data_IF_891079050700
#
_entry.id   IF_891079050700
#
_cell.length_a   1.000
_cell.length_b   1.000
_cell.length_c   1.000
_cell.angle_alpha   90.00
_cell.angle_beta   90.00
_cell.angle_gamma   90.00
#
_symmetry.space_group_name_H-M   'P 1'
#
loop_
_entity.id
_entity.type
_entity.pdbx_description
1 polymer ?
#
# COMPACT_ATOMS: atom_id res chain seq x y z
N UNK A 1 10.48 -33.29 65.82
CA UNK A 1 9.00 -33.05 64.76
C UNK A 1 9.64 -31.57 64.34
N UNK A 2 10.47 -31.18 64.15
CA UNK A 2 11.06 -30.24 62.95
C UNK A 2 11.12 -30.41 61.29
N UNK A 3 12.15 -31.48 61.71
CA UNK A 3 11.89 -31.83 60.38
C UNK A 3 11.20 -32.32 58.76
N UNK A 4 9.84 -32.69 59.64
CA UNK A 4 8.83 -33.36 59.04
C UNK A 4 8.07 -32.72 58.28
N UNK A 5 8.42 -30.79 58.55
CA UNK A 5 7.21 -29.50 58.20
C UNK A 5 8.02 -29.07 56.74
N UNK A 6 9.39 -29.11 56.96
CA UNK A 6 9.80 -28.75 55.71
C UNK A 6 9.57 -29.16 54.39
N UNK A 7 9.70 -31.04 54.62
CA UNK A 7 9.54 -31.58 53.28
C UNK A 7 7.82 -31.47 52.96
N UNK A 8 6.75 -31.47 53.64
CA UNK A 8 5.58 -31.27 53.17
C UNK A 8 5.47 -29.84 52.77
N UNK A 9 5.81 -28.83 52.75
CA UNK A 9 6.32 -27.36 52.24
C UNK A 9 6.86 -27.32 51.43
N UNK A 10 7.75 -28.47 50.92
CA UNK A 10 8.84 -28.39 49.59
C UNK A 10 7.87 -29.14 48.82
N UNK A 11 6.79 -30.14 49.13
CA UNK A 11 6.09 -30.96 47.92
C UNK A 11 4.72 -30.29 47.46
N UNK A 12 4.31 -29.04 48.39
CA UNK A 12 3.24 -28.29 48.19
C UNK A 12 3.33 -27.20 47.35
N UNK A 13 4.80 -26.65 46.77
CA UNK A 13 5.30 -25.51 45.28
C UNK A 13 5.72 -26.86 45.05
N UNK A 14 5.25 -27.81 44.13
CA UNK A 14 6.09 -28.68 43.06
C UNK A 14 4.45 -28.71 42.86
N UNK A 15 3.26 -28.43 42.92
CA UNK A 15 1.86 -28.66 42.27
C UNK A 15 1.15 -27.60 41.56
N UNK A 16 1.84 -26.55 41.64
CA UNK A 16 1.38 -25.71 40.68
C UNK A 16 1.68 -26.07 39.18
N UNK A 17 0.79 -26.65 38.50
CA UNK A 17 1.01 -26.97 37.02
C UNK A 17 1.10 -25.83 36.33
N UNK A 18 2.77 -25.37 35.84
CA UNK A 18 2.45 -24.33 34.75
C UNK A 18 1.95 -25.24 33.68
N UNK A 19 0.74 -24.65 33.51
CA UNK A 19 0.35 -25.18 32.20
C UNK A 19 1.02 -23.90 31.41
N UNK A 20 1.68 -24.79 30.76
CA UNK A 20 2.59 -23.80 29.44
C UNK A 20 1.25 -23.61 28.74
N UNK A 21 0.99 -22.64 28.35
CA UNK A 21 -0.18 -22.22 27.27
C UNK A 21 -0.22 -22.99 26.13
N UNK A 22 -0.94 -23.99 26.27
CA UNK A 22 -1.65 -24.98 25.03
C UNK A 22 -2.72 -24.42 24.22
N UNK A 23 -2.10 -24.84 23.09
CA UNK A 23 -3.30 -24.09 21.93
C UNK A 23 -4.59 -25.49 22.19
N UNK A 24 -5.49 -24.95 21.75
CA UNK A 24 -6.88 -25.94 21.74
C UNK A 24 -7.17 -26.72 20.86
N UNK A 25 -7.72 -27.95 20.44
CA UNK A 25 -8.10 -28.84 20.16
C UNK A 25 -9.66 -28.52 19.28
N UNK A 26 -9.41 -28.53 18.31
CA UNK A 26 -10.94 -28.39 17.23
C UNK A 26 -12.33 -28.63 18.40
N UNK A 27 -12.60 -30.08 18.87
CA UNK A 27 -13.40 -29.69 19.75
C UNK A 27 -14.20 -28.53 20.79
N UNK A 28 -12.88 -27.96 21.23
CA UNK A 28 -12.85 -26.93 21.92
C UNK A 28 -13.35 -25.15 21.03
N UNK A 29 -12.35 -25.26 20.00
CA UNK A 29 -12.76 -24.47 19.03
C UNK A 29 -14.44 -24.35 18.94
N UNK A 30 -14.80 -25.32 18.45
CA UNK A 30 -16.27 -25.60 17.74
C UNK A 30 -17.05 -25.27 18.94
N UNK A 31 -16.96 -25.80 19.99
CA UNK A 31 -18.26 -24.78 20.74
C UNK A 31 -18.08 -23.46 20.97
N UNK A 32 -16.81 -22.84 21.19
CA UNK A 32 -16.59 -21.53 21.32
C UNK A 32 -16.97 -20.67 20.14
N UNK A 33 -17.05 -21.29 18.77
CA UNK A 33 -17.84 -20.69 17.42
C UNK A 33 -18.94 -21.25 16.99
N UNK A 34 -19.97 -22.00 17.91
CA UNK A 34 -21.39 -21.75 17.75
C UNK A 34 -22.07 -21.17 18.03
N UNK A 35 -22.21 -20.05 18.58
CA UNK A 35 -22.89 -19.17 18.61
C UNK A 35 -23.18 -18.60 17.44
N UNK A 36 -21.98 -18.23 16.51
CA UNK A 36 -21.58 -17.68 15.30
C UNK A 36 -21.64 -18.16 14.28
N UNK A 37 -22.11 -20.10 13.72
CA UNK A 37 -22.29 -20.76 13.01
C UNK A 37 -23.05 -21.66 13.14
N UNK A 38 -24.21 -22.30 12.21
CA UNK A 38 -24.61 -23.24 12.41
C UNK A 38 -23.94 -24.75 12.10
N UNK A 39 -23.68 -25.95 12.64
CA UNK A 39 -23.43 -26.95 12.69
C UNK A 39 -22.65 -27.41 11.79
N UNK A 40 -23.34 -27.58 10.41
CA UNK A 40 -23.38 -27.52 9.06
C UNK A 40 -22.03 -26.71 8.76
N UNK A 41 -21.98 -25.71 9.00
CA UNK A 41 -20.60 -25.09 8.60
C UNK A 41 -19.74 -25.18 9.76
N UNK A 42 -19.35 -25.64 10.75
CA UNK A 42 -18.62 -25.75 11.90
C UNK A 42 -18.57 -27.14 11.05
N UNK A 43 -18.86 -28.09 10.75
CA UNK A 43 -17.94 -29.31 9.88
C UNK A 43 -17.73 -28.95 8.49
N UNK A 44 -18.36 -28.12 8.23
CA UNK A 44 -17.07 -27.71 6.81
C UNK A 44 -16.05 -27.29 6.86
N UNK A 45 -15.87 -26.60 8.23
CA UNK A 45 -14.48 -26.29 8.50
C UNK A 45 -13.50 -27.61 8.94
N UNK A 46 -13.75 -28.78 9.54
CA UNK A 46 -13.53 -29.47 10.15
C UNK A 46 -12.83 -30.49 8.33
N UNK A 47 -13.54 -31.14 7.67
CA UNK A 47 -13.35 -31.21 6.62
C UNK A 47 -12.15 -31.11 5.73
N UNK A 48 -12.10 -29.37 5.67
CA UNK A 48 -10.90 -28.90 5.36
C UNK A 48 -9.66 -28.19 5.72
N UNK A 49 -9.46 -28.42 7.26
CA UNK A 49 -8.16 -28.98 8.24
C UNK A 49 -7.90 -29.92 7.94
N UNK A 50 -6.39 -29.73 8.18
CA UNK A 50 -5.53 -31.16 7.87
C UNK A 50 -6.31 -32.45 8.76
N UNK A 51 -6.59 -33.81 7.56
CA UNK A 51 -7.07 -34.45 7.99
C UNK A 51 -5.63 -35.63 8.16
N UNK A 52 -5.69 -36.48 9.35
CA UNK A 52 -4.93 -37.53 9.65
C UNK A 52 -3.89 -37.06 10.64
N UNK A 53 -3.94 -35.89 10.92
CA UNK A 53 -2.45 -35.06 11.79
C UNK A 53 -3.15 -34.72 12.76
N UNK A 54 -2.81 -34.60 14.24
CA UNK A 54 -2.69 -33.78 15.45
C UNK A 54 -2.48 -32.32 15.34
N UNK A 55 -3.29 -31.36 15.31
CA UNK A 55 -2.90 -30.40 15.20
C UNK A 55 -3.59 -30.03 16.63
N UNK A 56 -3.07 -28.01 17.29
CA UNK A 56 -3.48 -27.09 17.68
C UNK A 56 -3.64 -26.05 17.29
N UNK A 57 -4.75 -25.68 18.04
CA UNK A 57 -5.47 -24.02 17.18
C UNK A 57 -4.57 -23.17 18.36
N UNK A 58 -4.08 -21.97 18.03
CA UNK A 58 -3.41 -21.08 18.54
C UNK A 58 -3.97 -19.49 18.89
N UNK A 59 -4.72 -19.44 17.93
CA UNK A 59 -5.39 -18.29 17.46
C UNK A 59 -6.79 -18.45 16.50
N UNK A 60 -7.53 -17.72 16.86
CA UNK A 60 -9.34 -17.95 15.95
C UNK A 60 -9.61 -16.40 15.93
N UNK A 61 -10.33 -15.92 15.26
CA UNK A 61 -11.26 -15.18 15.03
C UNK A 61 -12.23 -14.94 14.40
N UNK A 62 -13.83 -14.50 14.43
CA UNK A 62 -14.73 -14.57 14.20
C UNK A 62 -15.88 -13.19 13.62
N UNK A 63 -15.59 -13.11 12.64
CA UNK A 63 -16.01 -11.34 11.91
C UNK A 63 -16.08 -11.63 10.27
N UNK A 64 -16.90 -10.53 9.54
CA UNK A 64 -17.32 -10.13 8.34
C UNK A 64 -16.04 -9.59 7.65
N UNK A 65 -14.99 -10.40 7.02
CA UNK A 65 -14.34 -9.95 6.27
C UNK A 65 -14.20 -9.86 4.43
N UNK A 66 -15.09 -10.89 3.97
CA UNK A 66 -15.81 -11.42 2.91
C UNK A 66 -16.50 -10.18 2.27
N UNK A 67 -17.10 -9.07 3.25
CA UNK A 67 -17.77 -7.63 3.05
C UNK A 67 -19.22 -8.23 2.89
N UNK A 68 -20.24 -9.68 3.07
CA UNK A 68 -21.27 -9.90 2.71
C UNK A 68 -22.56 -9.90 4.03
N UNK A 69 -22.12 -9.31 5.13
CA UNK A 69 -22.82 -9.50 5.88
C UNK A 69 -23.07 -10.60 7.03
N UNK A 70 -22.54 -11.39 6.79
CA UNK A 70 -21.79 -13.14 7.28
C UNK A 70 -20.64 -13.19 7.82
N UNK A 71 -20.62 -14.06 8.91
CA UNK A 71 -19.47 -14.33 9.61
C UNK A 71 -18.54 -15.09 9.14
N UNK A 72 -17.17 -14.56 9.10
CA UNK A 72 -16.17 -16.06 8.10
C UNK A 72 -15.10 -16.04 9.71
N UNK A 73 -14.63 -16.60 9.25
CA UNK A 73 -13.49 -17.20 10.56
C UNK A 73 -12.06 -17.60 9.99
N UNK A 74 -11.26 -16.77 10.93
CA UNK A 74 -10.00 -17.36 10.72
C UNK A 74 -9.06 -18.13 11.44
N UNK A 75 -7.96 -18.57 11.53
CA UNK A 75 -7.74 -19.25 12.45
C UNK A 75 -5.96 -19.74 11.85
N UNK A 76 -5.12 -19.80 13.16
CA UNK A 76 -4.03 -20.34 12.97
C UNK A 76 -3.29 -21.57 14.03
N UNK A 77 -3.01 -22.39 13.02
CA UNK A 77 -2.33 -23.85 13.62
C UNK A 77 -1.23 -24.16 13.75
N UNK A 78 -0.95 -25.27 14.41
CA UNK A 78 0.30 -25.64 14.24
C UNK A 78 -0.27 -27.42 14.48
N UNK A 79 0.65 -27.98 13.45
CA UNK A 79 0.24 -29.56 13.69
C UNK A 79 1.37 -29.94 14.66
N UNK A 80 1.39 -31.06 15.50
CA UNK A 80 1.91 -31.30 16.40
C UNK A 80 3.18 -32.45 16.20
N UNK A 81 3.05 -33.15 14.97
CA UNK A 81 4.04 -33.78 14.26
C UNK A 81 5.42 -32.60 14.12
N UNK A 82 5.21 -31.70 13.61
CA UNK A 82 6.29 -30.77 13.03
C UNK A 82 6.73 -29.60 13.91
N UNK A 83 8.07 -30.58 14.14
CA UNK A 83 9.35 -29.79 14.55
C UNK A 83 9.98 -28.25 14.16
N UNK A 84 9.48 -28.06 13.47
CA UNK A 84 9.44 -26.99 12.08
C UNK A 84 9.46 -25.98 13.18
N UNK A 85 9.46 -24.79 13.32
CA UNK A 85 8.91 -23.49 13.66
C UNK A 85 7.63 -22.77 13.15
N UNK A 86 7.23 -23.78 11.94
CA UNK A 86 5.68 -23.44 11.31
C UNK A 86 4.55 -23.70 11.59
N UNK A 87 3.56 -22.42 11.50
CA UNK A 87 2.11 -22.23 12.00
C UNK A 87 1.47 -22.23 10.61
N UNK A 88 0.67 -22.60 10.36
CA UNK A 88 -0.56 -22.43 9.33
C UNK A 88 -1.85 -21.56 9.30
N UNK A 89 -1.98 -20.73 8.70
CA UNK A 89 -3.23 -19.40 8.83
C UNK A 89 -3.99 -20.36 7.96
N UNK A 90 -5.30 -20.51 8.34
CA UNK A 90 -6.54 -20.23 7.22
C UNK A 90 -7.34 -19.54 6.92
N UNK A 91 -8.46 -18.73 6.46
CA UNK A 91 -9.27 -17.95 6.10
C UNK A 91 -10.09 -18.89 5.42
N UNK A 92 -11.57 -18.91 6.04
CA UNK A 92 -12.68 -19.11 5.51
C UNK A 92 -13.90 -18.11 5.14
N UNK A 93 -13.95 -18.23 4.32
CA UNK A 93 -15.44 -17.53 3.96
C UNK A 93 -16.57 -18.06 3.64
N UNK A 94 -18.09 -17.35 4.08
CA UNK A 94 -19.30 -18.19 4.02
C UNK A 94 -19.54 -17.82 2.26
N UNK A 95 -19.36 -18.43 1.76
CA UNK A 95 -20.02 -18.36 -0.19
C UNK A 95 -21.28 -19.63 0.20
N UNK A 96 -21.91 -19.05 -0.45
CA UNK A 96 -23.59 -19.50 -0.41
C UNK A 96 -24.02 -20.72 0.39
N UNK A 97 -24.16 -20.02 2.03
CA UNK A 97 -24.02 -21.12 3.27
C UNK A 97 -23.09 -22.04 3.39
N UNK A 98 -21.74 -21.93 2.66
CA UNK A 98 -20.93 -22.82 2.94
C UNK A 98 -19.37 -22.16 3.76
N UNK A 99 -19.03 -22.77 4.60
CA UNK A 99 -17.61 -21.97 4.66
C UNK A 99 -16.47 -23.04 4.14
N UNK A 100 -15.74 -22.02 2.86
CA UNK A 100 -15.07 -22.24 2.33
C UNK A 100 -13.78 -21.85 2.53
N UNK A 101 -12.59 -22.69 2.46
CA UNK A 101 -11.12 -22.18 2.72
C UNK A 101 -10.74 -21.28 1.27
N UNK A 102 -10.66 -19.73 1.48
CA UNK A 102 -10.14 -18.98 0.69
C UNK A 102 -8.72 -18.68 0.62
N UNK A 103 -8.34 -19.07 1.37
CA UNK A 103 -6.86 -18.54 2.19
C UNK A 103 -6.12 -19.59 2.92
N UNK A 104 -4.25 -20.02 3.13
CA UNK A 104 -3.86 -20.92 3.37
C UNK A 104 -2.20 -20.26 3.52
N UNK A 105 -2.00 -20.12 4.23
CA UNK A 105 -0.72 -19.57 4.58
C UNK A 105 0.43 -19.95 5.19
N UNK A 106 1.71 -19.90 5.31
CA UNK A 106 2.56 -20.78 6.33
C UNK A 106 3.38 -19.74 6.53
N UNK A 107 3.63 -19.37 7.82
CA UNK A 107 5.06 -18.29 8.51
C UNK A 107 5.91 -19.24 9.59
N UNK A 108 6.71 -18.46 9.59
CA UNK A 108 7.72 -19.41 10.57
C UNK A 108 7.78 -18.13 12.23
N UNK A 109 7.50 -18.81 13.23
CA UNK A 109 7.32 -17.85 14.38
C UNK A 109 8.83 -17.99 14.97
N UNK A 110 9.16 -17.28 15.71
CA UNK A 110 10.55 -16.97 16.03
C UNK A 110 10.66 -17.54 17.39
N UNK A 111 10.25 -17.68 18.74
CA UNK A 111 9.66 -18.20 19.53
C UNK A 111 8.71 -19.36 19.88
N UNK A 112 7.53 -18.22 20.01
CA UNK A 112 6.28 -19.02 20.36
C UNK A 112 5.45 -18.88 19.32
N UNK A 113 4.76 -19.77 19.15
CA UNK A 113 3.32 -19.72 18.10
C UNK A 113 2.15 -18.63 18.26
N UNK A 114 2.57 -18.49 19.52
CA UNK A 114 1.64 -17.03 19.72
C UNK A 114 1.84 -15.53 19.01
N UNK A 115 3.35 -15.64 18.53
CA UNK A 115 3.84 -14.96 17.51
C UNK A 115 2.85 -14.44 16.12
N UNK A 116 2.06 -15.72 15.87
CA UNK A 116 1.47 -16.01 14.86
C UNK A 116 0.01 -15.44 15.10
N UNK A 117 -0.53 -14.75 14.87
CA UNK A 117 -2.14 -14.19 15.16
C UNK A 117 -2.84 -14.07 13.84
N UNK A 118 -3.61 -14.37 14.55
CA UNK A 118 -5.50 -13.81 13.36
C UNK A 118 -6.31 -12.88 13.98
N UNK A 119 -6.46 -11.93 13.53
CA UNK A 119 -7.77 -10.52 13.88
C UNK A 119 -8.97 -10.56 12.43
N UNK A 120 -10.10 -10.38 13.05
CA UNK A 120 -11.04 -10.25 11.71
C UNK A 120 -11.47 -8.19 12.22
N UNK A 121 -11.64 -7.40 12.05
CA UNK A 121 -11.61 -6.46 12.09
C UNK A 121 -12.07 -5.61 10.93
N UNK A 122 -13.13 -4.50 10.77
CA UNK A 122 -13.31 -3.65 10.51
C UNK A 122 -13.13 -3.95 8.66
N UNK A 123 -14.02 -4.85 8.37
CA UNK A 123 -14.24 -5.58 7.17
C UNK A 123 -12.25 -6.40 6.29
N UNK A 124 -11.65 -6.37 7.11
CA UNK A 124 -10.52 -7.26 6.85
C UNK A 124 -10.12 -8.28 8.37
N UNK A 125 -9.46 -8.92 7.68
CA UNK A 125 -8.65 -10.29 8.02
C UNK A 125 -7.30 -9.86 7.69
N UNK A 126 -6.62 -9.56 9.57
CA UNK A 126 -5.55 -9.62 9.60
C UNK A 126 -4.66 -10.66 9.98
N UNK A 127 -3.48 -10.94 9.34
CA UNK A 127 -2.33 -11.83 10.29
C UNK A 127 -1.50 -11.49 10.59
N UNK A 128 -1.08 -11.29 11.84
CA UNK A 128 -0.30 -11.00 12.43
C UNK A 128 1.17 -11.80 12.50
N UNK A 129 2.50 -11.22 12.37
CA UNK A 129 3.60 -12.26 12.19
C UNK A 129 4.74 -11.42 13.02
N UNK A 130 5.52 -11.79 13.90
CA UNK A 130 7.03 -11.57 13.87
C UNK A 130 7.82 -11.99 13.48
N UNK A 131 8.96 -11.32 12.96
CA UNK A 131 9.52 -11.44 11.98
C UNK A 131 11.27 -11.62 13.21
N UNK A 132 11.54 -10.43 14.02
CA UNK A 132 12.37 -10.19 15.66
C UNK A 132 11.84 -9.88 16.53
N UNK A 133 12.45 -9.45 17.88
CA UNK A 133 11.88 -9.09 18.63
C UNK A 133 10.98 -7.95 18.54
N UNK A 134 11.66 -7.16 17.70
CA UNK A 134 10.69 -5.55 17.32
C UNK A 134 10.72 -5.51 16.15
N UNK A 135 10.39 -6.46 15.25
CA UNK A 135 9.79 -6.21 13.89
C UNK A 135 8.37 -6.98 13.59
N UNK A 136 7.56 -6.37 13.25
CA UNK A 136 6.21 -6.87 13.12
C UNK A 136 5.61 -6.43 12.07
N UNK A 137 4.58 -7.68 11.24
CA UNK A 137 4.32 -7.21 9.88
C UNK A 137 2.63 -7.65 10.67
N UNK A 138 1.81 -6.79 10.27
CA UNK A 138 0.03 -7.49 9.79
C UNK A 138 -0.03 -7.17 8.54
N UNK A 139 -0.22 -8.29 7.72
CA UNK A 139 -0.91 -8.28 6.58
C UNK A 139 -2.55 -8.15 6.24
N UNK A 140 -3.13 -7.41 5.83
CA UNK A 140 -4.65 -7.46 5.74
C UNK A 140 -5.09 -8.03 4.87
N UNK A 141 -6.05 -8.92 4.97
CA UNK A 141 -7.08 -9.69 3.67
C UNK A 141 -8.14 -9.09 3.82
N UNK A 142 -8.67 -8.96 2.90
CA UNK A 142 -10.18 -8.82 2.28
C UNK A 142 -10.49 -10.11 0.85
N UNK A 143 -11.53 -10.78 0.82
CA UNK A 143 -12.21 -11.02 0.18
C UNK A 143 -13.56 -10.70 -0.97
N UNK A 144 -13.41 -10.80 -1.96
CA UNK A 144 -14.59 -10.09 -2.86
C UNK A 144 -14.35 -10.57 -4.65
N UNK A 145 -15.53 -11.69 -4.54
CA UNK A 145 -16.26 -12.25 -5.73
C UNK A 145 -15.09 -13.46 -5.91
N UNK A 146 -14.71 -13.83 -5.09
CA UNK A 146 -13.64 -14.96 -5.16
C UNK A 146 -11.89 -14.63 -5.71
N UNK A 147 -12.30 -13.36 -5.16
CA UNK A 147 -10.52 -12.73 -5.17
C UNK A 147 -10.13 -12.52 -3.62
N UNK A 148 -9.04 -13.21 -3.01
CA UNK A 148 -8.89 -13.09 -2.00
C UNK A 148 -7.93 -11.99 -2.00
N UNK A 149 -7.83 -10.75 -1.60
CA UNK A 149 -7.08 -9.68 -1.62
C UNK A 149 -6.44 -8.95 -0.58
N UNK A 150 -4.56 -9.10 -0.61
CA UNK A 150 -4.01 -8.14 0.81
C UNK A 150 -3.83 -6.95 0.22
N UNK A 151 -4.99 -6.48 0.82
CA UNK A 151 -5.32 -5.12 1.37
C UNK A 151 -4.48 -3.86 1.81
N UNK A 152 -3.91 -4.69 2.65
CA UNK A 152 -3.00 -3.58 3.11
C UNK A 152 -1.83 -4.37 4.12
N UNK A 153 -0.69 -3.70 4.19
CA UNK A 153 0.22 -3.95 5.29
C UNK A 153 0.53 -3.15 6.21
N UNK A 154 0.63 -3.60 7.73
CA UNK A 154 1.35 -2.29 8.39
C UNK A 154 3.13 -3.28 9.19
N UNK A 155 3.36 -2.82 9.36
CA UNK A 155 4.78 -3.54 9.76
C UNK A 155 5.61 -2.07 10.52
N UNK A 156 6.36 -2.83 11.58
CA UNK A 156 7.01 -1.74 12.52
C UNK A 156 8.38 -2.24 12.96
N UNK A 157 9.55 -1.73 13.17
CA UNK A 157 10.77 -2.24 13.23
C UNK A 157 10.92 -1.32 14.30
N UNK A 158 12.53 -1.59 15.25
CA UNK A 158 13.26 -0.94 15.90
C UNK A 158 14.59 0.06 14.91
N UNK A 159 14.43 1.15 15.12
CA UNK A 159 15.84 1.59 13.93
C UNK A 159 16.87 2.66 15.28
N UNK A 160 17.69 2.38 15.90
CA UNK A 160 18.31 3.24 16.54
C UNK A 160 17.61 3.60 17.92
N UNK A 161 16.81 4.65 18.50
CA UNK A 161 16.29 4.76 18.75
C UNK A 161 14.84 5.11 19.14
N UNK A 162 14.79 5.14 17.82
CA UNK A 162 12.91 5.12 17.13
C UNK A 162 12.10 3.91 16.88
N UNK A 163 10.92 3.77 17.03
CA UNK A 163 9.75 2.91 16.78
C UNK A 163 9.49 3.32 14.82
N UNK A 164 10.00 2.84 13.87
CA UNK A 164 9.59 3.33 12.93
C UNK A 164 8.27 2.36 12.47
N UNK A 165 7.49 2.93 11.92
CA UNK A 165 6.03 2.60 11.56
C UNK A 165 5.65 2.91 10.28
N UNK A 166 5.10 1.57 8.99
CA UNK A 166 5.07 2.13 8.04
C UNK A 166 3.58 0.99 7.77
N UNK A 167 2.82 2.02 6.83
CA UNK A 167 1.35 1.39 6.34
C UNK A 167 1.29 1.47 5.23
N UNK A 168 1.14 0.44 4.24
CA UNK A 168 1.08 0.09 2.92
C UNK A 168 -0.51 -0.21 2.63
N UNK A 169 -1.29 1.18 1.70
CA UNK A 169 -2.65 -0.02 1.30
C UNK A 169 -2.71 0.15 0.04
N UNK A 170 -2.74 -1.13 -0.60
CA UNK A 170 -3.12 -1.48 -1.86
C UNK A 170 -4.18 -1.10 -2.51
N UNK A 171 -5.14 -0.91 -2.04
CA UNK A 171 -6.83 -0.55 -2.93
C UNK A 171 -6.84 0.66 -2.50
N UNK A 172 -6.62 1.60 -1.74
CA UNK A 172 -6.53 3.06 -2.06
C UNK A 172 -5.22 3.88 -2.59
N UNK A 173 -4.48 3.01 -2.32
CA UNK A 173 -2.78 3.56 -2.43
C UNK A 173 -2.64 4.43 -1.75
N UNK A 174 -2.69 4.64 -0.26
CA UNK A 174 -2.16 4.97 0.80
C UNK A 174 -1.00 4.50 1.59
N UNK A 175 0.05 5.20 1.67
CA UNK A 175 1.36 4.92 2.58
C UNK A 175 1.21 6.10 3.42
N UNK A 176 1.53 5.35 4.49
CA UNK A 176 2.20 6.21 5.74
C UNK A 176 3.20 5.80 6.23
N UNK A 177 4.40 6.99 7.00
CA UNK A 177 5.46 6.65 7.32
C UNK A 177 5.68 7.38 8.60
N UNK A 178 5.61 6.47 9.77
CA UNK A 178 6.30 7.22 11.07
C UNK A 178 7.28 6.97 11.25
N UNK A 179 7.68 8.10 12.17
CA UNK A 179 8.80 7.30 13.81
C UNK A 179 8.96 8.29 14.76
N UNK A 180 8.77 7.29 15.74
CA UNK A 180 8.07 7.66 17.31
C UNK A 180 9.36 7.52 18.08
N UNK A 181 10.03 8.27 18.85
CA UNK A 181 10.92 7.70 19.71
C UNK A 181 10.93 6.89 20.96
N UNK A 182 11.02 5.81 20.63
CA UNK A 182 11.04 4.22 21.57
C UNK A 182 11.04 4.85 23.08
N UNK A 183 11.58 5.50 23.93
CA UNK A 183 11.93 5.77 24.95
C UNK A 183 10.41 6.65 25.61
N UNK A 184 9.90 7.70 24.85
CA UNK A 184 8.95 8.39 25.56
C UNK A 184 7.48 8.68 24.20
N UNK A 185 7.72 8.29 23.39
CA UNK A 185 6.49 7.86 22.77
C UNK A 185 6.41 9.01 21.34
N UNK A 186 7.55 10.06 21.50
CA UNK A 186 7.43 11.55 20.73
C UNK A 186 7.87 11.17 19.01
N UNK A 187 6.49 11.42 18.99
CA UNK A 187 6.12 11.59 17.37
C UNK A 187 7.59 12.43 16.27
N UNK A 188 8.27 11.96 16.20
CA UNK A 188 9.49 13.14 15.37
C UNK A 188 9.14 12.83 14.29
N UNK A 189 8.49 12.31 13.59
CA UNK A 189 8.28 12.76 12.07
C UNK A 189 6.91 11.60 11.41
N UNK A 190 5.98 12.45 10.33
CA UNK A 190 5.09 11.29 10.18
C UNK A 190 4.81 12.08 9.04
N UNK A 191 4.03 11.12 8.17
CA UNK A 191 3.71 11.74 6.16
C UNK A 191 3.30 10.36 6.29
N UNK A 192 1.74 11.17 5.48
CA UNK A 192 0.89 10.09 4.75
C UNK A 192 0.30 10.95 3.29
N UNK A 193 0.61 9.89 2.41
CA UNK A 193 0.48 10.18 1.07
C UNK A 193 0.35 9.37 0.13
N UNK A 194 -0.13 9.53 -1.45
CA UNK A 194 -0.31 8.36 -2.40
C UNK A 194 0.40 7.92 -3.25
N UNK A 195 0.41 6.62 -3.34
CA UNK A 195 1.45 5.89 -4.28
C UNK A 195 1.00 5.98 -5.54
N UNK A 196 1.57 5.68 -6.58
CA UNK A 196 1.50 5.24 -8.41
C UNK A 196 2.23 4.14 -8.33
N UNK A 197 1.17 2.98 -8.35
CA UNK A 197 1.54 2.12 -9.54
C UNK A 197 2.16 2.56 -10.59
N UNK A 198 3.50 1.98 -11.24
CA UNK A 198 3.55 2.01 -12.49
C UNK A 198 4.00 0.97 -13.02
N UNK A 199 3.05 0.14 -14.04
CA UNK A 199 3.07 -1.10 -14.66
C UNK A 199 3.64 -0.94 -16.09
N UNK A 200 4.44 -2.07 -16.76
CA UNK A 200 4.71 -2.05 -18.61
C UNK A 200 3.33 -1.60 -19.28
N UNK A 201 3.61 -1.10 -20.27
CA UNK A 201 2.80 -0.24 -21.18
C UNK A 201 2.40 -1.44 -21.85
N UNK A 202 0.89 -1.41 -21.97
CA UNK A 202 0.14 -2.83 -22.35
C UNK A 202 0.02 -3.93 -21.87
N UNK A 203 0.35 -3.69 -20.30
CA UNK A 203 0.01 -4.69 -19.35
C UNK A 203 -1.73 -4.83 -19.39
N UNK A 204 -2.53 -5.85 -18.98
CA UNK A 204 -3.86 -5.56 -18.58
C UNK A 204 -3.49 -6.18 -16.93
N UNK A 205 -4.10 -4.82 -16.31
CA UNK A 205 -4.48 -4.98 -14.90
C UNK A 205 -5.76 -5.30 -14.80
N UNK A 206 -5.66 -6.85 -13.75
CA UNK A 206 -6.67 -7.86 -12.98
C UNK A 206 -7.36 -7.28 -11.94
N UNK A 207 -9.01 -7.72 -12.19
CA UNK A 207 -9.67 -7.24 -10.46
C UNK A 207 -8.88 -7.63 -9.29
N UNK A 208 -8.53 -6.80 -8.53
CA UNK A 208 -7.35 -7.15 -7.02
C UNK A 208 -6.18 -5.65 -6.75
N UNK A 209 -5.73 -5.52 -8.32
CA UNK A 209 -4.94 -4.69 -8.12
C UNK A 209 -5.18 -3.42 -8.59
N UNK A 210 -4.64 -2.36 -8.18
CA UNK A 210 -4.84 -0.91 -8.86
C UNK A 210 -3.68 -0.27 -9.62
N UNK A 211 -4.21 0.69 -10.07
CA UNK A 211 -3.54 1.27 -11.25
C UNK A 211 -3.19 2.94 -11.35
N UNK A 212 -4.44 3.87 -10.50
CA UNK A 212 -4.96 4.97 -10.89
C UNK A 212 -5.04 5.15 -9.34
N UNK A 213 -4.55 6.20 -8.73
CA UNK A 213 -4.37 7.02 -7.63
C UNK A 213 -5.54 7.89 -7.68
N UNK A 214 -6.29 8.48 -6.93
CA UNK A 214 -7.32 9.43 -7.09
C UNK A 214 -7.16 10.16 -5.65
N UNK A 215 -6.90 11.85 -6.15
CA UNK A 215 -7.01 12.84 -5.20
C UNK A 215 -8.17 13.81 -4.98
N UNK A 216 -8.74 13.71 -3.46
CA UNK A 216 -9.89 14.72 -3.11
C UNK A 216 -9.93 15.21 -1.74
N UNK A 217 -8.87 14.99 -1.22
CA UNK A 217 -8.34 14.98 -0.32
C UNK A 217 -8.31 16.44 0.62
N UNK A 218 -8.98 16.87 1.22
CA UNK A 218 -8.72 18.62 1.93
C UNK A 218 -7.55 18.58 2.49
N UNK A 219 -6.92 17.47 3.32
CA UNK A 219 -5.89 17.88 4.02
C UNK A 219 -4.45 18.02 2.82
N UNK A 220 -4.84 17.59 1.65
CA UNK A 220 -3.74 17.63 0.38
C UNK A 220 -4.28 18.91 -0.54
N UNK A 221 -5.26 20.13 -0.01
CA UNK A 221 -5.44 21.24 -0.61
C UNK A 221 -4.02 22.32 0.20
N UNK A 222 -2.95 22.52 0.02
CA UNK A 222 -1.89 23.20 0.23
C UNK A 222 -2.03 24.78 -0.35
N UNK A 223 -2.92 24.97 -0.88
CA UNK A 223 -3.66 26.68 -1.53
C UNK A 223 -4.62 26.59 -2.02
N UNK A 224 -5.32 27.81 -1.35
CA UNK A 224 -6.88 27.46 -1.60
C UNK A 224 -8.02 27.28 -1.32
N UNK A 225 -7.54 25.97 0.31
CA UNK A 225 -9.09 25.84 0.75
C UNK A 225 -10.03 26.21 1.07
N UNK A 226 -9.80 27.39 0.98
CA UNK A 226 -11.27 27.91 0.91
C UNK A 226 -12.35 28.52 -0.30
N UNK A 227 -11.29 28.34 -1.52
CA UNK A 227 -12.20 28.20 -2.54
C UNK A 227 -12.30 26.86 -3.01
N UNK A 228 -11.84 26.21 -2.54
CA UNK A 228 -12.07 24.57 -2.86
C UNK A 228 -13.49 23.96 -2.14
N UNK A 229 -14.13 23.69 -3.46
CA UNK A 229 -15.49 23.22 -2.95
C UNK A 229 -15.96 22.06 -2.63
N UNK A 230 -15.36 20.87 -3.24
CA UNK A 230 -14.91 19.50 -3.17
C UNK A 230 -14.72 18.81 -4.15
N UNK A 231 -14.71 17.62 -4.43
CA UNK A 231 -14.45 16.36 -5.50
C UNK A 231 -14.83 16.85 -6.97
N UNK A 232 -15.86 18.04 -7.14
CA UNK A 232 -16.16 18.13 -8.38
C UNK A 232 -15.71 19.55 -9.08
N UNK A 233 -15.46 20.00 -7.94
CA UNK A 233 -14.67 21.45 -8.18
C UNK A 233 -13.15 21.42 -8.56
N UNK A 234 -12.44 20.60 -7.60
CA UNK A 234 -10.87 19.95 -7.99
C UNK A 234 -10.66 18.92 -7.64
N UNK A 235 -10.79 17.60 -8.33
CA UNK A 235 -10.28 16.70 -8.02
C UNK A 235 -9.45 15.83 -8.91
N UNK A 236 -8.90 15.29 -8.88
CA UNK A 236 -8.02 14.40 -10.01
C UNK A 236 -7.17 13.03 -9.71
N UNK A 237 -7.57 11.81 -11.11
CA UNK A 237 -6.72 10.52 -10.93
C UNK A 237 -5.76 10.67 -11.98
N UNK A 238 -4.77 10.00 -11.75
CA UNK A 238 -3.57 9.89 -12.44
C UNK A 238 -2.97 8.06 -12.56
N UNK A 239 -2.78 7.63 -14.02
CA UNK A 239 -2.52 6.32 -14.08
C UNK A 239 -1.18 6.35 -14.65
N UNK A 240 0.19 5.66 -14.42
CA UNK A 240 1.13 5.10 -14.92
C UNK A 240 1.68 3.88 -15.80
N UNK A 241 2.23 4.29 -16.87
CA UNK A 241 2.87 3.19 -17.53
C UNK A 241 4.43 3.58 -17.59
N UNK A 242 5.29 2.65 -18.26
CA UNK A 242 6.69 2.40 -18.61
C UNK A 242 6.74 1.26 -19.56
N UNK A 243 8.04 2.11 -20.50
CA UNK A 243 8.86 1.50 -21.29
C UNK A 243 10.35 1.39 -20.33
N UNK A 244 10.94 0.60 -21.79
CA UNK A 244 12.69 0.78 -21.55
C UNK A 244 13.13 2.41 -21.69
N UNK A 245 12.51 3.42 -22.11
CA UNK A 245 12.85 4.78 -22.09
C UNK A 245 12.58 5.90 -21.55
N UNK A 246 10.78 5.38 -21.40
CA UNK A 246 9.58 6.78 -21.21
C UNK A 246 8.60 6.09 -19.95
N UNK A 247 8.15 6.80 -19.48
CA UNK A 247 7.48 7.21 -18.10
C UNK A 247 6.14 7.39 -19.24
N UNK A 248 4.95 7.10 -19.07
CA UNK A 248 3.79 8.01 -19.64
C UNK A 248 2.65 7.89 -17.94
N UNK A 249 2.44 9.40 -17.91
CA UNK A 249 1.15 9.70 -16.98
C UNK A 249 0.10 9.65 -17.96
N UNK A 250 -1.30 9.42 -17.34
CA UNK A 250 -2.88 10.12 -18.23
C UNK A 250 -3.23 10.39 -16.45
N UNK A 251 -3.67 12.19 -16.48
CA UNK A 251 -3.93 12.34 -15.46
C UNK A 251 -5.52 13.41 -15.81
N UNK A 252 -6.17 12.50 -15.26
CA UNK A 252 -7.91 13.17 -15.67
C UNK A 252 -8.51 14.06 -14.45
N UNK A 253 -8.59 15.12 -14.30
CA UNK A 253 -9.10 16.50 -13.56
C UNK A 253 -10.48 16.75 -14.11
N UNK A 254 -11.02 16.52 -12.81
CA UNK A 254 -12.72 16.81 -12.52
C UNK A 254 -12.22 18.53 -12.07
N UNK A 255 -13.11 18.93 -12.74
CA UNK A 255 -12.75 20.88 -12.92
C UNK A 255 -14.26 21.46 -13.28
N UNK A 256 -15.13 21.95 -12.19
CA UNK A 256 -15.98 22.78 -12.36
C UNK A 256 -15.87 23.83 -13.62
N UNK A 257 -14.90 24.75 -14.14
CA UNK A 257 -14.18 25.67 -14.55
C UNK A 257 -13.27 25.78 -14.99
N UNK A 258 -13.28 25.14 -16.24
CA UNK A 258 -11.82 24.85 -16.44
C UNK A 258 -11.15 26.62 -17.38
N UNK A 259 -10.37 27.48 -17.19
CA UNK A 259 -10.03 28.44 -17.09
C UNK A 259 -8.54 28.17 -18.10
N UNK A 260 -8.66 28.20 -19.61
CA UNK A 260 -7.45 27.99 -20.81
C UNK A 260 -6.78 28.79 -20.48
N UNK A 261 -5.38 28.63 -21.06
CA UNK A 261 -4.38 29.47 -21.58
C UNK A 261 -4.33 30.40 -22.62
N UNK A 262 -5.30 31.42 -22.90
CA UNK A 262 -5.69 32.03 -23.68
C UNK A 262 -4.53 33.51 -24.10
N UNK A 263 -3.42 33.18 -23.43
CA UNK A 263 -2.62 34.28 -23.72
C UNK A 263 -1.67 33.69 -23.09
N UNK A 264 0.26 33.91 -23.15
CA UNK A 264 1.10 33.59 -22.56
C UNK A 264 1.40 33.81 -21.25
N UNK A 265 1.09 35.03 -20.97
CA UNK A 265 1.06 35.62 -19.47
C UNK A 265 -0.33 34.98 -18.57
N UNK A 266 -0.97 35.03 -19.46
CA UNK A 266 -2.74 34.78 -18.80
C UNK A 266 -2.25 33.41 -17.59
N UNK A 267 -3.24 33.75 -16.84
CA UNK A 267 -3.47 32.18 -15.41
C UNK A 267 -4.17 31.47 -16.46
N UNK A 268 -3.93 30.39 -16.13
CA UNK A 268 -3.98 28.74 -16.30
C UNK A 268 -4.26 27.77 -15.67
N UNK A 269 -5.03 26.86 -15.66
CA UNK A 269 -5.48 25.57 -14.96
C UNK A 269 -4.27 24.68 -15.82
N UNK A 270 -3.20 23.92 -14.78
CA UNK A 270 -2.02 23.23 -14.73
C UNK A 270 -1.69 22.43 -14.10
N UNK A 271 -1.41 21.50 -14.37
CA UNK A 271 -0.62 20.11 -13.71
C UNK A 271 1.16 20.51 -13.63
N UNK A 272 1.52 20.41 -12.43
CA UNK A 272 3.01 20.19 -11.94
C UNK A 272 2.99 18.48 -11.41
N UNK A 273 4.66 18.14 -12.27
CA UNK A 273 5.04 16.72 -11.92
C UNK A 273 6.18 17.14 -11.22
N UNK A 274 6.37 16.97 -9.75
CA UNK A 274 7.67 16.92 -9.06
C UNK A 274 8.05 15.58 -8.66
N UNK A 275 9.09 15.79 -9.41
CA UNK A 275 10.16 14.11 -8.72
C UNK A 275 11.61 14.61 -8.23
N UNK A 276 11.27 13.43 -6.94
CA UNK A 276 12.86 13.15 -6.47
C UNK A 276 13.40 12.10 -6.76
N UNK A 277 14.06 12.19 -7.58
CA UNK A 277 15.08 11.04 -8.07
C UNK A 277 16.30 10.41 -6.97
N UNK A 278 16.30 10.68 -5.99
CA UNK A 278 17.40 10.60 -5.03
C UNK A 278 16.75 9.69 -4.01
N UNK A 279 17.45 8.35 -4.57
CA UNK A 279 16.97 6.90 -3.38
C UNK A 279 17.81 7.09 -2.74
N UNK A 280 17.30 7.51 -1.32
CA UNK A 280 17.64 7.16 0.04
C UNK A 280 17.78 5.85 0.93
N UNK A 281 19.07 5.40 1.02
CA UNK A 281 18.66 4.33 1.53
C UNK A 281 18.21 2.94 1.05
N UNK A 282 18.57 1.73 1.90
CA UNK A 282 17.48 0.62 1.42
C UNK A 282 16.57 0.28 1.46
N UNK A 283 15.66 1.07 2.28
CA UNK A 283 14.85 0.87 3.03
C UNK A 283 13.68 2.15 2.78
N UNK A 284 14.11 2.82 3.26
CA UNK A 284 13.27 4.38 3.63
C UNK A 284 14.21 5.89 2.76
N UNK A 285 12.72 6.22 1.87
CA UNK A 285 13.21 7.25 0.69
C UNK A 285 13.36 9.21 1.74
N UNK A 286 12.67 8.95 2.91
CA UNK A 286 12.31 9.52 3.67
C UNK A 286 13.41 10.01 4.90
N UNK A 287 14.12 9.02 5.16
CA UNK A 287 15.45 9.25 6.36
C UNK A 287 16.88 8.93 6.15
N UNK A 288 17.50 8.97 6.40
CA UNK A 288 18.75 8.84 6.21
C UNK A 288 19.65 8.40 7.75
N UNK A 289 19.86 7.16 7.67
CA UNK A 289 20.77 6.56 8.17
C UNK A 289 22.21 6.60 8.73
N UNK A 290 22.61 7.73 9.62
CA UNK A 290 24.20 7.86 9.97
C UNK A 290 24.76 6.90 10.95
N UNK A 291 26.14 6.98 10.46
CA UNK A 291 26.83 5.56 10.97
C UNK A 291 26.84 5.52 12.54
N UNK A 292 26.25 6.93 13.23
CA UNK A 292 25.98 6.39 14.91
C UNK A 292 24.64 6.53 15.21
N UNK A 293 24.14 6.06 14.15
CA UNK A 293 22.27 6.02 14.95
C UNK A 293 21.66 7.21 14.68
N UNK A 294 22.22 8.08 14.42
CA UNK A 294 21.54 9.39 14.19
C UNK A 294 20.83 9.68 12.81
N UNK A 295 19.14 9.76 13.53
CA UNK A 295 18.01 9.69 11.94
C UNK A 295 18.34 10.79 11.67
N UNK A 296 18.07 11.48 10.28
CA UNK A 296 18.22 12.69 10.03
C UNK A 296 16.85 12.67 8.37
N UNK A 297 15.76 13.52 8.99
CA UNK A 297 14.97 13.63 7.71
C UNK A 297 14.70 14.05 6.53
N UNK A 298 15.08 13.84 5.56
CA UNK A 298 15.46 14.29 3.83
C UNK A 298 13.65 15.58 3.59
N UNK A 299 14.25 16.47 4.73
CA UNK A 299 13.36 17.65 4.67
C UNK A 299 13.73 18.92 3.60
N UNK A 300 14.84 18.53 3.08
CA UNK A 300 15.12 19.78 2.30
C UNK A 300 15.97 18.53 1.08
N UNK A 301 15.96 19.41 -0.32
CA UNK A 301 17.26 18.51 -1.11
C UNK A 301 17.54 19.71 -1.95
N UNK A 302 18.92 19.73 -2.06
CA UNK A 302 19.98 20.51 -2.99
C UNK A 302 19.97 20.01 -4.51
N UNK A 303 20.01 18.44 -4.92
CA UNK A 303 19.85 18.07 -6.06
C UNK A 303 18.70 17.04 -6.06
N UNK A 304 18.71 16.42 -7.28
CA UNK A 304 17.81 15.79 -7.71
C UNK A 304 15.98 15.69 -7.70
N UNK A 305 16.18 16.91 -7.76
CA UNK A 305 14.95 17.94 -7.45
C UNK A 305 14.73 18.05 -9.56
N UNK A 306 13.00 17.55 -9.91
CA UNK A 306 12.34 17.36 -11.13
C UNK A 306 10.96 18.28 -10.98
N UNK A 307 11.00 19.45 -11.82
CA UNK A 307 9.45 19.90 -12.00
C UNK A 307 9.28 20.02 -13.27
N UNK A 308 8.06 19.27 -13.70
CA UNK A 308 7.69 19.30 -15.18
C UNK A 308 6.14 20.60 -14.96
N UNK A 309 5.89 21.50 -15.21
CA UNK A 309 4.42 22.33 -15.67
C UNK A 309 3.97 22.28 -16.47
N UNK A 310 3.23 21.58 -16.43
CA UNK A 310 1.95 21.12 -18.00
C UNK A 310 0.86 22.08 -17.86
N UNK A 311 0.88 23.16 -18.93
CA UNK A 311 -0.10 23.76 -19.60
C UNK A 311 -1.11 22.84 -20.47
N UNK A 312 -2.16 22.73 -20.46
CA UNK A 312 -3.39 22.27 -21.01
C UNK A 312 -3.24 22.75 -22.35
N UNK A 313 -2.63 24.16 -22.52
CA UNK A 313 -3.05 24.81 -23.42
C UNK A 313 -4.51 25.78 -23.96
N UNK A 314 -4.77 26.21 -24.64
CA UNK A 314 -6.41 26.75 -25.07
C UNK A 314 -7.57 25.51 -25.47
N UNK A 315 -7.12 24.02 -25.81
CA UNK A 315 -8.00 23.44 -26.66
C UNK A 315 -9.03 23.58 -27.83
N UNK A 316 -8.03 24.93 -28.83
CA UNK A 316 -8.33 25.04 -29.98
C UNK A 316 -7.20 25.34 -31.04
N UNK A 317 -6.18 26.50 -30.93
CA UNK A 317 -4.92 26.83 -31.25
C UNK A 317 -3.58 26.88 -30.33
N UNK A 318 -3.65 26.55 -29.06
CA UNK A 318 -2.65 26.60 -28.35
C UNK A 318 -2.79 25.46 -27.48
N UNK A 319 -1.36 24.31 -28.31
CA UNK A 319 -1.30 22.96 -27.78
C UNK A 319 -0.69 22.85 -25.88
N UNK A 320 -1.15 21.81 -25.69
CA UNK A 320 -0.34 21.69 -24.81
C UNK A 320 0.82 21.92 -24.53
N UNK A 321 2.05 22.06 -23.40
CA UNK A 321 2.94 22.43 -23.15
C UNK A 321 3.87 22.23 -22.37
N UNK A 322 5.19 22.05 -21.79
CA UNK A 322 5.58 21.40 -20.66
C UNK A 322 7.07 22.50 -20.50
N UNK A 323 6.99 23.16 -19.14
CA UNK A 323 7.90 23.79 -18.59
C UNK A 323 8.84 23.01 -17.70
N UNK A 324 9.84 23.01 -17.62
CA UNK A 324 11.09 22.57 -17.16
C UNK A 324 11.36 23.45 -16.06
N UNK A 325 11.77 22.90 -14.86
CA UNK A 325 12.58 23.40 -13.88
C UNK A 325 13.46 21.93 -13.20
N UNK A 326 14.64 22.10 -12.35
CA UNK A 326 15.37 20.98 -11.87
C UNK A 326 16.68 21.87 -11.03
N UNK A 327 17.01 21.35 -10.07
CA UNK A 327 17.41 21.92 -8.67
C UNK A 327 18.69 21.72 -9.19
N UNK A 328 19.42 20.64 -10.27
CA UNK A 328 20.62 20.21 -11.12
C UNK A 328 20.84 20.80 -12.19
N UNK A 329 22.08 20.56 -12.02
CA UNK A 329 22.88 21.25 -13.85
C UNK A 329 22.79 20.28 -14.63
N UNK A 330 21.75 20.50 -15.77
CA UNK A 330 21.40 19.85 -16.67
C UNK A 330 23.05 19.47 -17.81
N UNK A 331 22.73 17.99 -17.65
CA UNK A 331 23.41 17.31 -18.76
C UNK A 331 23.12 17.43 -20.22
N UNK A 332 24.52 17.57 -21.05
CA UNK A 332 23.60 17.70 -22.52
C UNK A 332 22.66 16.78 -23.31
N UNK A 333 23.17 15.40 -22.41
CA UNK A 333 22.38 14.42 -23.00
C UNK A 333 20.84 14.70 -22.04
N UNK A 334 20.91 15.11 -21.20
CA UNK A 334 19.55 15.49 -20.21
C UNK A 334 18.78 16.78 -21.11
N UNK A 335 19.49 17.89 -21.34
CA UNK A 335 19.01 18.61 -22.17
C UNK A 335 18.69 18.02 -23.57
N UNK A 336 19.31 17.33 -24.28
CA UNK A 336 18.33 16.36 -25.96
C UNK A 336 17.34 15.78 -25.05
N UNK A 337 17.42 15.22 -24.50
CA UNK A 337 16.27 14.71 -23.90
C UNK A 337 15.06 15.21 -23.23
N UNK A 338 14.77 16.18 -22.85
CA UNK A 338 14.36 17.31 -22.42
C UNK A 338 12.99 17.56 -23.51
N UNK A 339 13.61 17.62 -24.75
CA UNK A 339 12.88 17.91 -25.76
C UNK A 339 11.90 16.77 -26.53
N UNK A 340 11.97 15.40 -25.65
CA UNK A 340 11.37 14.86 -26.18
C UNK A 340 10.13 14.32 -24.99
N UNK A 341 10.06 15.05 -24.18
CA UNK A 341 9.03 15.20 -22.87
C UNK A 341 7.79 15.91 -23.95
N UNK A 342 6.89 15.02 -23.93
CA UNK A 342 5.45 15.72 -24.84
C UNK A 342 4.24 15.79 -24.29
N UNK A 343 3.33 16.24 -23.91
CA UNK A 343 1.81 16.72 -23.43
C UNK A 343 1.21 16.92 -24.64
N UNK A 344 0.15 15.64 -24.31
CA UNK A 344 -1.39 16.26 -25.01
C UNK A 344 -2.38 16.58 -23.81
N UNK A 345 -3.46 17.55 -24.36
CA UNK A 345 -4.47 17.22 -23.48
C UNK A 345 -5.92 18.08 -24.22
N UNK A 346 -7.12 17.31 -23.57
CA UNK A 346 -8.04 17.47 -23.90
C UNK A 346 -9.53 17.70 -23.49
N UNK A 347 -10.10 18.39 -23.74
CA UNK A 347 -11.71 18.55 -22.82
C UNK A 347 -12.24 17.65 -23.04
N UNK A 348 -12.77 17.34 -21.90
CA UNK A 348 -13.79 16.60 -21.07
C UNK A 348 -15.45 17.09 -20.61
N UNK A 349 -16.00 15.90 -20.14
CA UNK A 349 -17.32 16.78 -19.76
C UNK A 349 -17.40 16.86 -18.67
N UNK A 350 -16.18 16.59 -17.78
CA UNK A 350 -16.06 16.69 -16.35
C UNK A 350 -15.17 17.67 -16.25
N UNK A 351 -14.36 18.05 -17.20
CA UNK A 351 -13.02 18.80 -16.46
C UNK A 351 -11.83 18.29 -18.14
N UNK A 352 -11.22 18.35 -17.62
CA UNK A 352 -9.89 17.74 -18.67
C UNK A 352 -8.69 16.99 -18.86
N UNK A 353 -8.30 16.21 -19.32
CA UNK A 353 -7.11 14.68 -19.36
C UNK A 353 -6.27 15.38 -19.99
N UNK A 354 -4.26 14.92 -19.20
CA UNK A 354 -3.20 15.37 -19.53
C UNK A 354 -3.05 14.01 -20.09
N UNK A 355 -2.33 13.55 -21.15
CA UNK A 355 -1.22 12.78 -21.36
C UNK A 355 0.18 13.12 -21.66
N UNK A 356 0.96 12.63 -20.63
CA UNK A 356 2.71 13.43 -20.44
C UNK A 356 3.40 11.61 -21.19
N UNK A 357 4.24 12.40 -21.68
CA UNK A 357 5.78 11.14 -21.67
C UNK A 357 6.97 11.81 -21.22
N UNK A 358 7.74 11.11 -20.28
CA UNK A 358 9.09 11.48 -19.79
C UNK A 358 9.87 10.91 -20.14
N UNK A 359 11.33 11.18 -20.84
CA UNK A 359 12.60 9.73 -20.70
C UNK A 359 13.13 9.69 -19.25
N UNK A 360 13.39 8.77 -18.93
CA UNK A 360 13.90 8.05 -17.82
C UNK A 360 15.32 9.05 -18.02
N UNK A 361 16.18 9.12 -19.19
CA UNK A 361 17.12 9.78 -19.56
C UNK A 361 17.58 11.30 -18.98
N UNK A 362 16.29 11.72 -19.35
CA UNK A 362 16.36 13.26 -18.76
C UNK A 362 16.19 13.06 -16.92
N UNK A 363 15.31 12.23 -16.30
CA UNK A 363 15.83 12.04 -14.67
C UNK A 363 16.67 11.47 -14.77
N UNK A 364 17.84 10.94 -15.39
CA UNK A 364 19.22 11.09 -15.03
C UNK A 364 19.36 9.51 -15.09
N UNK A 365 18.71 8.49 -15.18
CA UNK A 365 18.83 7.33 -15.28
C UNK A 365 19.05 6.65 -17.30
N UNK A 366 19.83 5.87 -17.39
CA UNK A 366 20.03 5.42 -18.91
C UNK A 366 19.25 4.79 -19.20
N UNK A 367 18.29 3.94 -18.99
CA UNK A 367 16.78 3.57 -18.95
C UNK A 367 15.98 3.31 -17.97
N UNK A 368 14.90 2.68 -18.05
CA UNK A 368 14.28 1.99 -16.86
C UNK A 368 14.86 1.64 -16.09
N UNK A 369 14.99 2.04 -14.70
CA UNK A 369 15.85 1.51 -13.74
C UNK A 369 14.98 0.40 -12.87
N UNK A 370 14.21 0.11 -13.51
CA UNK A 370 13.33 -1.48 -12.87
C UNK A 370 14.57 -2.71 -13.15
N UNK A 371 14.82 -3.64 -12.31
CA UNK A 371 14.99 -5.14 -11.99
C UNK A 371 14.16 -5.64 -12.00
N UNK A 372 14.47 -7.19 -12.68
CA UNK A 372 13.54 -8.11 -12.99
C UNK A 372 12.43 -8.59 -11.72
N UNK A 373 13.19 -8.42 -10.42
CA UNK A 373 12.88 -8.91 -9.48
C UNK A 373 12.34 -7.96 -8.54
N UNK A 374 13.01 -6.34 -8.48
CA UNK A 374 12.69 -5.42 -7.33
C UNK A 374 11.93 -4.43 -8.20
N UNK A 375 11.12 -3.37 -7.55
CA UNK A 375 10.60 -2.13 -7.67
C UNK A 375 11.07 -1.60 -7.10
N UNK A 376 11.05 -0.85 -8.09
CA UNK A 376 11.59 0.68 -7.82
C UNK A 376 10.65 1.45 -7.12
N UNK A 377 11.24 2.69 -6.24
CA UNK A 377 10.41 3.21 -5.50
C UNK A 377 11.42 5.07 -5.78
N UNK A 378 10.41 6.24 -5.97
CA UNK A 378 11.17 7.31 -6.08
C UNK A 378 9.74 8.45 -5.67
N UNK A 379 10.47 9.56 -4.96
CA UNK A 379 9.36 10.65 -4.55
C UNK A 379 8.71 11.25 -5.92
N UNK A 380 7.69 11.03 -6.00
CA UNK A 380 6.57 11.64 -7.01
C UNK A 380 5.31 12.24 -6.14
N UNK A 381 5.01 13.81 -6.75
CA UNK A 381 4.06 14.44 -6.46
C UNK A 381 3.07 15.10 -7.63
N UNK A 382 2.09 14.46 -7.53
CA UNK A 382 1.00 15.53 -8.77
C UNK A 382 0.59 17.19 -7.92
N UNK A 383 0.95 17.91 -8.94
CA UNK A 383 -0.40 19.26 -8.06
C UNK A 383 -0.92 19.54 -9.32
N UNK A 384 -2.19 19.58 -9.25
CA UNK A 384 -3.39 20.01 -10.04
C UNK A 384 -3.00 21.58 -9.49
N UNK A 385 -2.73 22.80 -10.23
CA UNK A 385 -3.71 24.22 -10.20
C UNK A 385 -4.75 24.21 -10.67
N UNK A 386 -5.71 24.95 -10.09
CA UNK A 386 -7.14 25.34 -10.48
C UNK A 386 -7.31 27.00 -10.25
N UNK A 387 -8.03 27.30 -11.19
CA UNK A 387 -8.13 28.25 -10.96
C UNK A 387 -10.18 28.48 -11.51
N UNK A 388 -11.15 29.24 -10.85
CA UNK A 388 -12.27 29.23 -10.58
C UNK A 388 -12.60 30.98 -11.58
N UNK A 389 -11.43 31.42 -12.11
CA UNK A 389 -11.93 32.68 -12.98
C UNK A 389 -10.15 33.34 -13.68
N UNK A 390 -10.60 33.56 -14.43
CA UNK A 390 -9.55 33.88 -15.59
C UNK A 390 -8.72 35.46 -14.96
N UNK A 391 -9.97 36.25 -14.45
CA UNK A 391 -9.25 37.72 -13.91
C UNK A 391 -9.36 37.70 -12.40
N UNK A 392 -8.99 36.41 -11.70
CA UNK A 392 -9.35 36.68 -10.40
C UNK A 392 -7.93 35.55 -9.86
N UNK A 393 -6.73 36.12 -9.75
CA UNK A 393 -5.86 34.94 -9.63
C UNK A 393 -5.97 34.43 -8.23
N UNK A 394 -6.63 35.46 -7.14
CA UNK A 394 -6.52 34.60 -5.84
C UNK A 394 -7.67 33.61 -5.60
N UNK A 395 -8.48 33.39 -6.31
CA UNK A 395 -9.46 32.04 -6.58
C UNK A 395 -9.06 30.55 -7.40
N UNK A 396 -7.93 30.45 -6.81
CA UNK A 396 -6.81 29.68 -7.02
C UNK A 396 -6.79 28.75 -5.54
N UNK A 397 -7.01 26.81 -6.13
CA UNK A 397 -6.68 26.24 -5.80
C UNK A 397 -5.34 25.20 -6.09
N UNK A 398 -4.72 24.94 -5.08
CA UNK A 398 -3.85 24.02 -5.64
C UNK A 398 -4.07 22.34 -4.51
N UNK A 399 -4.62 21.40 -5.61
CA UNK A 399 -4.47 20.12 -4.88
C UNK A 399 -3.37 18.96 -5.17
N UNK A 400 -2.98 18.27 -4.12
CA UNK A 400 -1.74 17.42 -4.57
C UNK A 400 -2.08 15.83 -4.24
N UNK A 401 -1.01 15.19 -4.73
CA UNK A 401 -1.32 13.85 -4.00
C UNK A 401 -0.38 13.05 -3.07
N UNK A 402 -0.49 14.13 -1.81
CA UNK A 402 0.49 14.57 -0.72
C UNK A 402 0.38 15.42 0.21
N UNK A 403 0.91 15.79 1.62
CA UNK A 403 1.25 17.16 2.05
C UNK A 403 2.13 17.85 1.72
N UNK A 404 2.06 18.31 0.25
CA UNK A 404 3.25 18.71 -0.47
C UNK A 404 4.24 20.09 -0.32
N UNK A 405 5.28 20.03 -0.05
CA UNK A 405 5.99 21.22 0.05
C UNK A 405 7.28 20.93 -0.78
N UNK A 406 7.41 22.24 -1.68
CA UNK A 406 8.53 22.67 -2.66
C UNK A 406 9.55 21.85 -2.27
N UNK A 407 10.39 21.40 -2.95
CA UNK A 407 12.28 21.02 -2.35
C UNK A 407 12.11 20.39 -1.18
N UNK A 408 11.36 19.57 -0.60
CA UNK A 408 11.15 18.79 0.65
C UNK A 408 10.78 17.64 0.01
N UNK A 409 11.97 16.63 0.19
CA UNK A 409 11.73 15.49 -0.55
C UNK A 409 10.73 14.75 0.54
N UNK A 410 10.79 14.79 1.82
CA UNK A 410 9.73 14.24 2.53
C UNK A 410 8.00 14.09 2.19
N UNK A 411 8.03 15.44 1.76
CA UNK A 411 6.13 16.18 1.39
C UNK A 411 5.53 15.08 0.18
N UNK A 412 6.96 13.98 -0.24
CA UNK A 412 6.21 13.89 -1.49
C UNK A 412 5.35 12.38 -1.89
N UNK A 413 5.09 12.54 -2.19
CA UNK A 413 3.93 11.46 -2.85
C UNK A 413 5.28 9.80 -3.11
N UNK A 414 4.62 8.89 -3.48
CA UNK A 414 5.17 7.69 -4.46
C UNK A 414 5.03 7.01 -5.70
N UNK A 415 6.01 7.43 -6.61
CA UNK A 415 5.86 6.27 -7.71
C UNK A 415 6.30 5.24 -7.76
N UNK A 416 5.73 3.60 -8.15
CA UNK A 416 6.36 2.72 -8.08
C UNK A 416 6.40 1.86 -9.18
N UNK A 417 7.59 1.98 -10.01
CA UNK A 417 7.91 1.28 -10.74
C UNK A 417 7.87 -0.61 -10.48
N UNK A 418 6.46 -1.09 -11.25
CA UNK A 418 6.68 -2.45 -10.96
C UNK A 418 7.12 -3.29 -11.87
N UNK A 419 8.08 -4.43 -11.54
CA UNK A 419 8.75 -5.47 -12.70
C UNK A 419 7.21 -6.46 -13.48
N UNK A 420 8.02 -6.60 -14.45
CA UNK A 420 6.95 -7.26 -15.73
C UNK A 420 6.16 -8.42 -14.82
N UNK A 421 6.86 -9.09 -14.28
CA UNK A 421 6.34 -10.78 -13.29
C UNK A 421 5.79 -10.43 -11.91
N UNK A 422 5.56 -9.25 -11.20
CA UNK A 422 5.15 -8.50 -10.31
C UNK A 422 3.99 -7.91 -10.27
N UNK A 423 3.23 -7.68 -9.08
CA UNK A 423 2.62 -6.91 -9.10
C UNK A 423 2.44 -5.96 -7.67
N UNK A 424 1.92 -4.63 -7.88
CA UNK A 424 1.76 -3.90 -6.44
C UNK A 424 0.17 -4.16 -6.14
N UNK A 425 0.84 -5.36 -4.85
CA UNK A 425 -0.27 -6.02 -4.03
C UNK A 425 -0.17 -7.37 -4.07
N UNK A 426 -1.74 -8.20 -3.12
CA UNK A 426 -1.25 -9.65 -3.92
C UNK A 426 -2.54 -10.12 -3.94
N UNK A 427 -3.13 -10.91 -4.83
CA UNK A 427 -4.38 -11.30 -5.50
C UNK A 427 -4.72 -12.26 -5.55
N UNK A 428 -5.19 -13.22 -5.33
CA UNK A 428 -5.32 -14.55 -5.33
C UNK A 428 -6.63 -14.67 -5.72
N UNK A 429 -7.23 -15.50 -6.86
CA UNK A 429 -8.49 -15.93 -6.77
C UNK A 429 -8.84 -17.00 -6.82
N UNK A 430 -9.68 -17.50 -6.19
CA UNK A 430 -9.67 -18.71 -5.46
C UNK A 430 -10.79 -20.01 -6.55
N UNK A 431 -10.80 -20.08 -7.46
CA UNK A 431 -11.21 -20.31 -8.81
C UNK A 431 -10.09 -20.64 -9.68
N UNK A 432 -9.33 -20.60 -9.48
CA UNK A 432 -8.12 -20.17 -10.62
C UNK A 432 -7.94 -21.88 -11.12
N UNK A 433 -7.79 -22.68 -10.14
CA UNK A 433 -7.36 -24.26 -10.59
C UNK A 433 -8.73 -24.92 -11.34
N UNK A 434 -10.05 -24.97 -10.70
CA UNK A 434 -11.17 -25.16 -11.48
C UNK A 434 -11.24 -24.69 -12.66
N UNK A 435 -11.15 -23.17 -13.05
CA UNK A 435 -11.41 -22.79 -14.54
C UNK A 435 -10.49 -23.29 -15.26
N UNK A 436 -9.16 -23.56 -14.88
CA UNK A 436 -8.02 -23.80 -15.73
C UNK A 436 -8.50 -25.20 -16.03
N UNK A 437 -8.56 -25.96 -15.37
CA UNK A 437 -9.26 -27.36 -15.24
C UNK A 437 -10.39 -27.53 -16.33
N UNK A 438 -11.49 -26.86 -16.23
CA UNK A 438 -12.60 -26.50 -16.95
C UNK A 438 -12.56 -26.43 -18.13
N UNK A 439 -11.34 -25.19 -18.44
CA UNK A 439 -10.95 -24.58 -20.11
C UNK A 439 -9.84 -25.66 -20.48
N UNK A 440 -9.15 -26.63 -19.40
CA UNK A 440 -8.06 -28.04 -20.57
C UNK A 440 -9.30 -29.09 -20.34
N UNK A 441 -10.29 -29.23 -19.65
CA UNK A 441 -11.58 -30.34 -19.98
C UNK A 441 -11.98 -29.96 -21.52
N UNK A 442 -11.92 -28.75 -21.86
CA UNK A 442 -12.89 -28.43 -22.61
C UNK A 442 -11.81 -27.90 -23.92
N UNK A 443 -10.68 -28.49 -24.16
CA UNK A 443 -9.94 -28.38 -25.32
C UNK A 443 -9.13 -27.05 -25.14
N UNK A 444 -9.26 -25.83 -24.14
CA UNK A 444 -8.26 -24.50 -24.21
C UNK A 444 -6.89 -24.97 -23.58
#
# INVERSE_FOLDING_TARGET
MKNSLFLILFFLFLSSNIFAQSGIKFPELAKRIDPYFDIALIEDLRKQLPQGADFNIWGYDVGDFSGDGYNDVAMSIRLSGDRSRRMHVYLFADIDGFLQKVGQFTYNFLELPLEIGVVIRGGKCFVTKKNKQYDWIMDAYSFDNGALLKSETFATRRVGDFTYEKVRNYVDLFGTDKYIRTRNGEEMFYRKYLMLPSYSRGRMIYKGYQAELYSDYVDYVHAGAYYWKGETDCSFRVASSHDDNFLYFTIDVADDIVVPQNCDTCITDMVDIWFDVNIAGVDNRFAEYQKDGIITFRTSAESGIYRLSINPGNYLEKEAWVKIATSDDVTPLQRAESKNIKAVSNLTDKGYVIKVRVPFAFLGYATNPVSENEAVEFGCTFVVTDYDNEFRPEEKTELSSSVFSPFDPSSYGSLVLVPQNQWYGESVNIYTEDIIKGLMEYGF
#
